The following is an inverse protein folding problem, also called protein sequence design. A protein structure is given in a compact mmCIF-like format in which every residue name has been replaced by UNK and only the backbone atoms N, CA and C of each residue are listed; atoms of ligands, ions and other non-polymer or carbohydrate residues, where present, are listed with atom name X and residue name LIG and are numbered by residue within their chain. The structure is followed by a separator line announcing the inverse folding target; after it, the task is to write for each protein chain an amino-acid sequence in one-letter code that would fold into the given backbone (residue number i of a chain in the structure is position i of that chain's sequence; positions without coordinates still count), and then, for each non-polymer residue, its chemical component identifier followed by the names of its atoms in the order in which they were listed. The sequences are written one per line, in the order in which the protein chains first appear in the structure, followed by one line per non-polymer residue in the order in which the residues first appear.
data_IF_050649404576
#
_entry.id   IF_050649404576
#
_cell.length_a   1.000
_cell.length_b   1.000
_cell.length_c   1.000
_cell.angle_alpha   90.00
_cell.angle_beta   90.00
_cell.angle_gamma   90.00
#
_symmetry.space_group_name_H-M   'P 1'
#
loop_
_entity.id
_entity.type
_entity.pdbx_description
1 polymer ?
#
# COMPACT_ATOMS: atom_id res chain seq x y z
N UNK A 1 -21.40 20.30 -4.13
CA UNK A 1 -20.29 20.72 -5.01
C UNK A 1 -19.63 19.42 -5.93
N UNK A 2 -20.08 18.65 -6.52
CA UNK A 2 -19.27 17.39 -6.67
C UNK A 2 -18.31 17.24 -7.71
N UNK A 3 -18.03 18.20 -8.56
CA UNK A 3 -16.91 18.25 -9.60
C UNK A 3 -15.66 18.24 -8.92
N UNK A 4 -15.80 18.42 -7.80
CA UNK A 4 -14.50 17.89 -6.83
C UNK A 4 -14.10 16.06 -6.69
N UNK A 5 -13.15 15.95 -6.59
CA UNK A 5 -12.95 14.88 -6.77
C UNK A 5 -13.14 14.01 -5.45
N UNK A 6 -13.49 12.98 -4.91
CA UNK A 6 -14.04 12.49 -3.57
C UNK A 6 -13.04 11.68 -3.67
N UNK A 7 -12.39 11.49 -1.95
CA UNK A 7 -10.92 11.08 -2.01
C UNK A 7 -11.35 9.37 -2.07
N UNK A 8 -10.45 8.83 -2.80
CA UNK A 8 -10.24 7.30 -2.84
C UNK A 8 -10.13 6.50 -1.26
N UNK A 9 -10.10 5.74 -1.20
CA UNK A 9 -9.65 5.25 0.18
C UNK A 9 -8.77 4.24 -0.30
N UNK A 10 -7.71 3.98 1.11
CA UNK A 10 -6.73 3.00 0.91
C UNK A 10 -6.35 1.54 2.09
N UNK A 11 -6.71 0.76 1.33
CA UNK A 11 -6.76 -0.41 2.22
C UNK A 11 -5.80 -1.39 2.26
N UNK A 12 -4.84 -1.95 3.40
CA UNK A 12 -4.16 -2.88 2.79
C UNK A 12 -4.97 -4.38 3.14
N UNK A 13 -4.80 -5.49 2.30
CA UNK A 13 -5.62 -6.67 2.23
C UNK A 13 -4.71 -7.39 2.57
N UNK A 14 -3.21 -7.19 1.56
CA UNK A 14 -2.47 -8.66 1.44
C UNK A 14 -1.22 -8.27 1.98
N UNK A 15 -0.48 -8.91 2.56
CA UNK A 15 0.94 -9.10 2.40
C UNK A 15 1.61 -10.58 2.29
N UNK A 16 2.47 -10.45 1.07
CA UNK A 16 2.97 -11.59 0.92
C UNK A 16 4.36 -11.30 0.68
N UNK A 17 5.17 -12.69 1.59
CA UNK A 17 6.65 -12.64 1.38
C UNK A 17 6.74 -12.98 -0.39
N UNK A 18 7.41 -12.29 -1.38
CA UNK A 18 8.13 -12.88 -2.47
C UNK A 18 9.11 -13.26 -2.49
N UNK A 19 10.47 -13.07 -1.99
CA UNK A 19 11.61 -13.68 -1.78
C UNK A 19 12.59 -13.64 -0.28
N UNK A 20 13.49 -14.47 -0.28
CA UNK A 20 13.90 -14.61 1.30
C UNK A 20 15.08 -14.90 0.33
N UNK A 21 16.06 -13.93 1.14
CA UNK A 21 17.79 -14.11 0.72
C UNK A 21 18.66 -13.74 2.23
N UNK A 22 19.76 -14.12 2.36
CA UNK A 22 20.67 -14.35 3.35
C UNK A 22 20.71 -12.76 3.99
N UNK A 23 20.04 -11.21 3.62
CA UNK A 23 19.89 -10.31 4.04
C UNK A 23 18.69 -9.79 3.91
N UNK A 24 17.90 -10.22 2.62
CA UNK A 24 16.82 -9.25 2.61
C UNK A 24 15.59 -9.88 2.43
N UNK A 25 14.50 -9.43 2.75
CA UNK A 25 13.37 -9.52 2.44
C UNK A 25 12.49 -8.76 1.25
N UNK A 26 11.92 -9.62 0.91
CA UNK A 26 10.77 -8.48 -0.25
C UNK A 26 9.59 -9.33 0.15
N UNK A 27 8.65 -7.69 0.42
CA UNK A 27 6.98 -8.27 0.34
C UNK A 27 6.52 -7.65 -0.93
N UNK A 28 5.20 -8.07 -1.52
CA UNK A 28 3.94 -7.76 -1.90
C UNK A 28 3.11 -7.28 -1.40
N UNK A 29 2.91 -5.80 -1.37
CA UNK A 29 1.53 -5.32 -0.61
C UNK A 29 0.37 -5.29 -1.56
N UNK A 30 -0.85 -5.94 -0.76
CA UNK A 30 -2.01 -5.17 -2.24
C UNK A 30 -3.12 -4.98 -1.52
N UNK A 31 -2.86 -3.53 -1.95
CA UNK A 31 -3.17 -2.50 -1.39
C UNK A 31 -4.69 -2.33 -2.45
N UNK A 32 -6.35 -2.41 -1.48
CA UNK A 32 -7.22 -1.89 -2.53
C UNK A 32 -7.61 -0.65 -2.46
N UNK A 33 -8.00 -0.21 -3.56
CA UNK A 33 -8.09 0.91 -3.87
C UNK A 33 -9.40 1.51 -4.51
N UNK A 34 -10.36 2.06 -3.32
CA UNK A 34 -11.72 2.24 -4.06
C UNK A 34 -11.92 3.73 -4.61
N UNK A 35 -12.43 3.63 -5.50
CA UNK A 35 -12.84 5.23 -6.37
C UNK A 35 -14.22 5.64 -6.30
N UNK A 36 -14.33 6.39 -5.23
CA UNK A 36 -16.05 7.03 -5.11
C UNK A 36 -16.63 7.57 -6.31
N UNK A 37 -15.64 7.69 -7.09
CA UNK A 37 -16.13 8.61 -7.76
C UNK A 37 -16.88 8.29 -8.93
N UNK A 38 -17.67 9.40 -9.92
CA UNK A 38 -18.94 8.69 -10.68
C UNK A 38 -17.57 8.74 -12.56
N UNK A 39 -16.97 9.15 -12.19
CA UNK A 39 -15.65 8.84 -13.25
C UNK A 39 -14.32 8.45 -13.00
N UNK A 40 -13.74 7.36 -14.17
CA UNK A 40 -12.91 6.66 -13.71
C UNK A 40 -11.39 7.69 -13.33
N UNK A 41 -11.00 7.34 -12.39
CA UNK A 41 -9.16 7.62 -12.22
C UNK A 41 -8.01 6.72 -12.55
N UNK A 42 -6.86 7.30 -12.73
CA UNK A 42 -5.77 6.80 -13.26
C UNK A 42 -4.66 6.78 -11.99
N UNK A 43 -4.50 6.11 -11.26
CA UNK A 43 -3.59 5.92 -10.18
C UNK A 43 -2.10 5.79 -10.97
N UNK A 44 -1.21 7.28 -10.79
CA UNK A 44 0.32 7.60 -11.76
C UNK A 44 0.79 6.64 -10.82
N UNK A 45 1.05 6.94 -9.51
CA UNK A 45 2.42 6.73 -8.49
C UNK A 45 1.46 6.47 -6.85
N UNK A 46 2.53 5.76 -6.30
CA UNK A 46 2.00 5.35 -5.12
C UNK A 46 3.55 5.35 -4.66
N UNK A 47 3.47 6.37 -3.68
CA UNK A 47 4.93 6.49 -2.51
C UNK A 47 4.07 6.24 -1.06
N UNK A 48 5.19 5.14 -0.60
CA UNK A 48 4.34 4.58 0.88
C UNK A 48 5.48 4.22 1.98
N UNK A 49 5.57 4.32 3.10
CA UNK A 49 5.85 4.16 4.27
C UNK A 49 5.29 3.00 5.01
N UNK A 50 5.81 1.63 5.36
CA UNK A 50 5.00 0.75 5.44
C UNK A 50 5.81 0.55 7.08
N UNK A 51 5.04 0.48 8.61
CA UNK A 51 5.54 0.36 9.70
C UNK A 51 4.86 -1.54 10.58
N UNK A 52 5.46 -2.22 10.95
CA UNK A 52 4.98 -3.21 11.71
C UNK A 52 5.10 -3.04 12.93
N UNK A 53 4.03 -2.64 13.71
CA UNK A 53 4.32 -2.84 15.34
C UNK A 53 4.88 -1.43 15.30
N UNK A 54 4.70 -0.53 15.05
CA UNK A 54 4.80 1.02 15.04
C UNK A 54 6.37 0.97 14.59
N UNK A 55 6.83 -0.56 14.29
CA UNK A 55 8.52 -0.20 13.71
C UNK A 55 8.31 0.15 12.02
N UNK A 56 9.18 1.62 11.76
CA UNK A 56 9.26 1.71 10.49
C UNK A 56 10.16 0.67 9.70
N UNK A 57 9.41 -0.30 8.73
CA UNK A 57 10.22 -1.20 7.80
C UNK A 57 11.10 -0.98 6.37
N UNK A 58 10.43 -0.23 5.88
CA UNK A 58 11.19 0.70 5.11
C UNK A 58 9.82 1.92 4.22
N UNK A 59 10.40 2.13 3.19
CA UNK A 59 9.42 2.96 1.75
C UNK A 59 9.58 2.41 0.76
N UNK A 60 8.35 2.35 0.12
CA UNK A 60 8.54 1.91 -1.28
C UNK A 60 7.62 2.92 -1.91
N UNK A 61 8.02 2.93 -3.96
CA UNK A 61 7.16 3.31 -4.40
C UNK A 61 6.75 2.61 -5.74
N UNK A 62 5.41 3.17 -6.23
CA UNK A 62 5.30 2.19 -7.13
C UNK A 62 4.58 2.87 -8.49
N UNK A 63 5.44 2.80 -9.54
CA UNK A 63 5.18 3.99 -10.73
C UNK A 63 4.46 3.59 -11.90
N UNK A 64 4.04 2.67 -11.69
CA UNK A 64 2.71 1.75 -12.56
C UNK A 64 1.54 2.53 -12.47
N UNK A 65 1.34 3.05 -13.53
CA UNK A 65 -0.12 3.38 -13.60
C UNK A 65 -1.03 2.45 -13.73
N UNK A 66 -2.02 2.65 -13.25
CA UNK A 66 -3.10 1.40 -12.75
C UNK A 66 -4.81 2.52 -13.20
N UNK A 67 -5.49 1.82 -13.58
CA UNK A 67 -6.72 2.61 -13.78
C UNK A 67 -7.76 2.27 -13.04
N UNK A 68 -8.89 2.94 -12.58
CA UNK A 68 -9.06 2.22 -11.37
C UNK A 68 -10.72 2.58 -11.41
N UNK A 69 -11.51 1.65 -12.10
CA UNK A 69 -12.94 2.72 -12.62
C UNK A 69 -13.65 3.20 -11.47
N UNK A 70 -14.92 3.91 -11.92
CA UNK A 70 -15.82 4.69 -11.45
C UNK A 70 -16.35 3.67 -10.62
N UNK A 71 -16.46 4.38 -9.31
CA UNK A 71 -17.73 3.27 -8.41
C UNK A 71 -16.98 1.78 -8.15
N UNK A 72 -15.42 1.59 -8.39
CA UNK A 72 -15.12 0.35 -8.49
C UNK A 72 -13.62 0.46 -7.72
N UNK A 73 -13.04 -1.19 -7.18
CA UNK A 73 -12.58 -0.99 -5.66
C UNK A 73 -11.40 -1.70 -7.04
N UNK A 74 -10.32 -1.61 -6.96
CA UNK A 74 -8.74 -2.20 -7.24
C UNK A 74 -7.72 -3.03 -6.56
N UNK A 75 -7.56 -3.83 -6.52
CA UNK A 75 -6.26 -4.40 -6.31
C UNK A 75 -5.11 -3.92 -6.33
N UNK A 76 -4.20 -3.00 -6.00
CA UNK A 76 -2.95 -2.61 -6.65
C UNK A 76 -1.81 -3.93 -5.49
N UNK A 77 -1.03 -4.27 -6.33
CA UNK A 77 0.40 -4.47 -6.02
C UNK A 77 1.35 -3.62 -6.16
N UNK A 78 2.07 -3.45 -4.63
CA UNK A 78 3.26 -2.72 -4.87
C UNK A 78 4.33 -3.27 -3.82
N UNK A 79 5.24 -3.43 -4.42
CA UNK A 79 6.41 -3.61 -3.94
C UNK A 79 7.54 -3.19 -2.60
N UNK A 80 8.20 -3.91 -1.77
CA UNK A 80 8.81 -3.50 -1.09
C UNK A 80 9.74 -4.49 -0.18
N UNK A 81 11.20 -3.93 -0.67
CA UNK A 81 12.49 -4.50 0.22
C UNK A 81 12.87 -3.75 1.54
N UNK A 82 12.82 -4.53 2.22
CA UNK A 82 13.88 -4.38 3.47
C UNK A 82 14.30 -5.15 3.72
N UNK A 83 15.62 -4.97 4.66
CA UNK A 83 16.76 -5.94 5.50
C UNK A 83 16.05 -6.30 6.78
N UNK A 84 16.46 -7.73 6.87
CA UNK A 84 16.16 -8.37 8.90
C UNK A 84 16.82 -7.41 9.65
N UNK A 85 17.72 -6.14 9.09
CA UNK A 85 17.88 -5.36 10.40
C UNK A 85 17.11 -4.57 10.59
N UNK A 86 16.38 -4.07 9.87
CA UNK A 86 14.96 -2.85 9.68
C UNK A 86 14.10 -3.76 10.26
N UNK A 87 13.70 -5.03 9.86
CA UNK A 87 12.54 -5.51 10.34
C UNK A 87 12.55 -5.69 12.15
N UNK A 88 13.89 -5.90 12.40
CA UNK A 88 13.46 -6.05 14.23
C UNK A 88 13.30 -6.97 14.80
N UNK A 89 12.41 -6.54 15.78
CA UNK A 89 11.43 -7.44 16.43
C UNK A 89 10.10 -8.18 15.44
N UNK A 90 9.72 -7.37 14.77
CA UNK A 90 8.58 -8.10 14.24
C UNK A 90 8.94 -9.06 13.11
N UNK A 91 10.38 -9.24 12.84
CA UNK A 91 10.57 -10.54 12.11
C UNK A 91 10.22 -12.02 12.42
N UNK A 92 10.22 -11.92 13.69
CA UNK A 92 9.76 -13.39 14.12
C UNK A 92 8.05 -13.51 14.01
N UNK A 93 7.20 -12.93 14.21
CA UNK A 93 5.69 -12.63 13.80
C UNK A 93 5.79 -12.83 12.60
N UNK A 94 6.43 -12.39 11.50
CA UNK A 94 6.66 -12.31 10.05
C UNK A 94 6.75 -13.47 9.93
N UNK A 95 7.79 -13.93 10.12
CA UNK A 95 8.35 -15.48 9.64
C UNK A 95 7.33 -16.59 10.30
N UNK A 96 6.79 -16.33 11.47
CA UNK A 96 5.79 -17.09 11.89
C UNK A 96 4.54 -17.41 11.45
N UNK A 97 4.11 -16.36 10.50
CA UNK A 97 2.64 -15.84 10.32
C UNK A 97 1.63 -15.69 11.25
N UNK A 98 2.29 -14.76 12.47
CA UNK A 98 1.16 -14.33 12.95
C UNK A 98 0.80 -13.25 12.71
N UNK A 99 -0.19 -12.66 13.72
CA UNK A 99 -0.61 -11.31 13.00
C UNK A 99 0.24 -10.48 13.50
N UNK A 100 -0.01 -9.20 12.88
CA UNK A 100 1.20 -8.06 13.37
C UNK A 100 0.04 -6.92 12.82
N UNK A 101 0.16 -6.19 13.79
CA UNK A 101 -0.02 -4.70 13.46
C UNK A 101 0.30 -3.76 12.41
N UNK A 102 0.05 -3.25 11.84
CA UNK A 102 0.41 -2.20 10.57
C UNK A 102 -0.01 -1.29 10.58
N UNK A 103 0.35 -0.31 9.82
CA UNK A 103 0.43 0.88 9.48
C UNK A 103 1.55 1.62 7.90
N UNK A 104 0.64 1.90 6.94
CA UNK A 104 0.72 2.37 6.31
C UNK A 104 0.30 4.02 5.41
N UNK A 105 1.35 4.60 5.44
CA UNK A 105 0.93 6.08 5.36
C UNK A 105 1.87 6.52 4.01
N UNK A 106 1.33 7.47 3.50
CA UNK A 106 1.50 8.03 2.09
C UNK A 106 1.06 8.60 1.29
N UNK A 107 1.67 8.39 0.35
CA UNK A 107 0.37 9.55 -1.07
C UNK A 107 0.35 9.14 -2.25
N UNK A 108 -0.85 9.05 -2.98
CA UNK A 108 -0.95 9.09 -4.11
C UNK A 108 -1.55 10.02 -5.12
N UNK A 109 -0.57 9.90 -6.11
CA UNK A 109 -0.97 10.61 -7.55
C UNK A 109 -1.94 10.02 -8.26
N UNK A 110 -3.13 10.58 -8.34
CA UNK A 110 -4.39 10.29 -9.41
C UNK A 110 -4.43 11.43 -10.44
N UNK A 111 -4.67 11.39 -11.22
CA UNK A 111 -5.15 11.22 -12.66
C UNK A 111 -6.50 11.61 -13.13
N UNK A 112 -7.59 12.23 -13.23
CA UNK A 112 -8.85 12.14 -13.14
C UNK A 112 -9.38 13.31 -14.34
N UNK A 113 -10.17 13.46 -15.22
CA UNK A 113 -10.22 14.22 -16.54
C UNK A 113 -10.51 15.45 -15.81
N UNK A 114 -10.38 16.13 -14.85
CA UNK A 114 -10.23 17.33 -13.94
C UNK A 114 -9.11 17.48 -13.98
N UNK A 115 -8.20 17.20 -13.89
CA UNK A 115 -6.50 17.00 -13.80
C UNK A 115 -5.91 16.35 -12.82
N UNK A 116 -5.11 16.38 -12.09
CA UNK A 116 -3.87 15.34 -11.33
C UNK A 116 -3.62 16.07 -10.03
N UNK A 117 -3.98 15.45 -8.58
CA UNK A 117 -4.11 15.70 -7.31
C UNK A 117 -3.20 14.38 -6.78
N UNK A 118 -2.20 15.00 -5.57
CA UNK A 118 -1.24 14.64 -4.40
C UNK A 118 -2.65 14.13 -3.66
N UNK A 119 -3.28 13.06 -3.14
CA UNK A 119 -3.97 12.30 -1.94
C UNK A 119 -2.88 11.91 -1.14
N UNK A 120 -2.76 12.47 0.65
CA UNK A 120 -2.25 11.64 1.44
C UNK A 120 -2.93 10.69 1.65
N UNK A 121 -2.63 9.48 2.46
CA UNK A 121 -3.30 8.35 2.94
C UNK A 121 -2.75 8.03 4.26
N UNK A 122 -3.28 7.36 4.82
CA UNK A 122 -2.96 6.39 6.51
C UNK A 122 -3.71 5.74 6.72
N UNK A 123 -3.43 4.16 6.81
CA UNK A 123 -4.16 3.32 7.19
C UNK A 123 -3.71 2.03 7.89
N UNK A 124 -4.39 1.95 9.56
CA UNK A 124 -3.72 1.47 10.40
C UNK A 124 -4.66 -0.25 10.50
N UNK A 125 -4.19 -0.92 10.94
CA UNK A 125 -4.87 -2.41 10.99
C UNK A 125 -4.09 -3.41 11.59
N UNK A 126 -4.52 -5.01 11.66
CA UNK A 126 -3.71 -6.06 11.97
C UNK A 126 -3.81 -6.78 10.52
N UNK A 127 -3.03 -7.76 10.31
CA UNK A 127 -2.61 -8.79 9.39
C UNK A 127 -1.75 -9.72 9.60
N UNK A 128 -2.07 -11.11 8.96
CA UNK A 128 -0.96 -12.01 8.84
C UNK A 128 -0.40 -11.88 7.15
N UNK A 129 1.07 -12.24 7.62
CA UNK A 129 1.81 -12.25 5.92
C UNK A 129 1.42 -13.60 5.50
N UNK A 130 1.23 -14.03 4.71
CA UNK A 130 1.35 -15.01 3.59
C UNK A 130 2.95 -15.03 3.19
N UNK A 131 3.44 -16.37 3.58
CA UNK A 131 4.71 -17.19 2.50
C UNK A 131 4.99 -17.42 1.27
#
# INVERSE_FOLDING_TARGET
MSWFLEQPTFALKEVAITRLSLTDIHFRFGIEVQNPNSFDMDLRALEYTVYFNDRQIGRGRLDKEVRIGKTSTTLVQAPLQTDFKSLGDPLGLVLSGQNLRYKIEGAAIVKASLGTATIPFSKSGEIKIKK
#
